data_IF_492719080741
#
_entry.id   IF_492719080741
#
_cell.length_a   1.000
_cell.length_b   1.000
_cell.length_c   1.000
_cell.angle_alpha   90.00
_cell.angle_beta   90.00
_cell.angle_gamma   90.00
#
_symmetry.space_group_name_H-M   'P 1'
#
loop_
_entity.id
_entity.type
_entity.pdbx_description
1 polymer ?
#
# COMPACT_ATOMS: atom_id res chain seq x y z
N UNK A 1 4.47 -24.13 -11.23
CA UNK A 1 5.78 -24.15 -11.50
C UNK A 1 6.39 -22.43 -10.90
N UNK A 2 6.56 -22.03 -9.86
CA UNK A 2 6.66 -20.85 -9.87
C UNK A 2 7.59 -19.95 -10.43
N UNK A 3 7.58 -18.56 -10.95
CA UNK A 3 8.81 -17.76 -11.28
C UNK A 3 8.79 -16.86 -10.58
N UNK A 4 9.94 -16.83 -9.53
CA UNK A 4 9.91 -15.36 -8.58
C UNK A 4 10.94 -15.30 -9.26
N UNK A 5 10.87 -13.84 -10.01
CA UNK A 5 12.19 -12.80 -10.23
C UNK A 5 12.44 -12.31 -9.05
N UNK A 6 13.05 -12.39 -8.78
CA UNK A 6 14.55 -11.88 -8.01
C UNK A 6 14.98 -10.52 -8.45
N UNK A 7 14.40 -9.67 -7.98
CA UNK A 7 14.85 -8.41 -8.87
C UNK A 7 15.69 -7.82 -7.34
N UNK A 8 16.21 -8.12 -6.99
CA UNK A 8 17.29 -6.78 -5.78
C UNK A 8 17.73 -6.26 -6.52
N UNK A 9 17.57 -4.64 -6.99
CA UNK A 9 18.59 -4.08 -7.63
C UNK A 9 19.50 -3.29 -6.20
N UNK A 10 20.08 -3.84 -6.26
CA UNK A 10 21.32 -3.27 -5.23
C UNK A 10 21.80 -2.06 -5.28
N UNK A 11 21.05 -0.77 -4.61
CA UNK A 11 21.87 0.51 -4.61
C UNK A 11 20.37 1.84 -5.20
N UNK A 12 19.07 0.83 -5.43
CA UNK A 12 18.36 2.12 -5.07
C UNK A 12 17.63 2.32 -4.00
N UNK A 13 16.98 3.37 -3.47
CA UNK A 13 16.42 4.04 -2.74
C UNK A 13 14.80 3.74 -2.70
N UNK A 14 14.46 3.13 -3.59
CA UNK A 14 13.39 2.53 -4.13
C UNK A 14 12.78 0.71 -4.77
N UNK A 15 11.63 0.44 -4.24
CA UNK A 15 11.45 -0.91 -4.20
C UNK A 15 10.21 -0.64 -5.74
N UNK A 16 10.32 -1.26 -7.00
CA UNK A 16 9.08 -1.07 -7.55
C UNK A 16 8.22 -2.47 -7.30
N UNK A 17 7.07 -1.83 -7.11
CA UNK A 17 6.14 -2.92 -6.70
C UNK A 17 4.88 -3.23 -7.46
N UNK A 18 5.07 -2.27 -8.26
CA UNK A 18 3.57 -2.41 -9.79
C UNK A 18 4.03 -1.72 -11.06
N UNK A 19 4.28 -2.19 -12.09
CA UNK A 19 4.11 -1.36 -13.11
C UNK A 19 3.36 -1.61 -13.98
N UNK A 20 2.40 -0.33 -14.24
CA UNK A 20 1.73 -0.58 -15.88
C UNK A 20 1.93 0.16 -17.00
N UNK A 21 2.46 -1.34 -17.50
CA UNK A 21 3.19 -0.58 -19.28
C UNK A 21 2.42 0.41 -19.60
N UNK A 22 1.07 0.05 -20.13
CA UNK A 22 0.31 0.51 -21.05
C UNK A 22 -0.43 1.73 -20.08
N UNK A 23 -0.44 1.91 -19.23
CA UNK A 23 -1.21 2.65 -18.27
C UNK A 23 -2.00 1.99 -18.12
N UNK A 24 -2.91 2.74 -16.90
CA UNK A 24 -4.23 2.56 -16.56
C UNK A 24 -5.38 3.46 -16.81
N UNK A 25 -6.45 3.30 -17.16
CA UNK A 25 -7.59 3.82 -17.14
C UNK A 25 -8.51 3.89 -15.75
N UNK A 26 -9.29 4.97 -15.71
CA UNK A 26 -10.25 4.81 -13.76
C UNK A 26 -10.70 3.94 -14.05
N UNK A 27 -11.24 2.92 -14.60
CA UNK A 27 -12.24 2.09 -14.96
C UNK A 27 -11.52 0.70 -15.11
N UNK A 28 -10.23 0.60 -14.72
CA UNK A 28 -9.37 -0.23 -14.41
C UNK A 28 -8.86 -0.56 -12.81
N UNK A 29 -8.88 0.40 -12.66
CA UNK A 29 -9.20 0.42 -10.95
C UNK A 29 -9.89 0.65 -10.08
N UNK A 30 -9.92 -0.40 -9.46
CA UNK A 30 -10.53 -0.61 -8.18
C UNK A 30 -10.09 -0.58 -7.01
N UNK A 31 -11.01 -0.51 -5.72
CA UNK A 31 -10.16 -0.45 -4.02
C UNK A 31 -11.20 -1.52 -3.82
N UNK A 32 -10.56 -2.23 -2.90
CA UNK A 32 -10.86 -2.76 -1.36
C UNK A 32 -10.46 -1.99 -0.31
N UNK A 33 -10.95 -1.63 0.09
CA UNK A 33 -11.20 0.05 1.54
C UNK A 33 -11.69 -0.84 2.62
N UNK A 34 -10.78 -1.52 3.95
CA UNK A 34 -11.61 -2.88 4.86
C UNK A 34 -10.00 -2.28 5.72
N UNK A 35 -10.98 -2.73 7.04
CA UNK A 35 -9.90 -2.58 8.02
C UNK A 35 -8.83 -4.01 8.20
N UNK A 36 -9.13 -4.67 7.41
CA UNK A 36 -8.38 -6.35 7.44
C UNK A 36 -7.20 -5.63 6.51
N UNK A 37 -6.75 -4.83 6.27
CA UNK A 37 -5.42 -3.83 5.46
C UNK A 37 -5.13 -2.97 6.13
N UNK A 38 -5.18 -2.48 7.57
CA UNK A 38 -4.62 -1.95 8.57
C UNK A 38 -3.42 -2.39 8.81
N UNK A 39 -2.60 -1.41 9.78
CA UNK A 39 -1.68 -1.48 10.15
C UNK A 39 -1.74 -3.22 11.42
N UNK A 40 -1.12 -4.27 10.95
CA UNK A 40 -1.03 -5.10 12.48
C UNK A 40 -0.51 -4.49 14.10
N UNK A 41 -1.50 -4.55 14.88
CA UNK A 41 -0.71 -4.58 16.21
C UNK A 41 0.75 -4.63 16.46
N UNK A 42 1.74 -4.44 17.13
CA UNK A 42 2.81 -4.98 17.12
C UNK A 42 2.61 -6.11 18.20
N UNK A 43 3.42 -7.42 18.68
CA UNK A 43 2.69 -8.00 19.32
C UNK A 43 3.93 -7.95 20.96
N UNK A 44 5.21 -6.71 21.06
CA UNK A 44 5.26 -5.99 22.53
C UNK A 44 4.49 -4.76 22.67
N UNK A 45 3.89 -4.78 23.71
CA UNK A 45 2.82 -3.68 24.16
C UNK A 45 3.41 -2.18 24.40
N UNK A 46 4.91 -2.53 24.67
CA UNK A 46 5.95 -1.30 24.82
C UNK A 46 5.84 -0.39 23.83
N UNK A 47 6.40 -1.47 22.45
CA UNK A 47 6.44 -0.49 21.28
C UNK A 47 5.18 -0.24 20.77
N UNK A 48 4.21 -0.11 20.64
CA UNK A 48 2.58 0.36 20.64
C UNK A 48 2.41 2.17 21.60
N UNK A 49 3.18 1.98 22.48
CA UNK A 49 2.95 2.90 23.38
C UNK A 49 3.90 3.85 22.81
N UNK A 50 5.47 3.38 22.72
CA UNK A 50 5.91 4.14 21.91
C UNK A 50 5.68 5.41 20.83
N UNK A 51 4.74 5.14 20.27
CA UNK A 51 4.52 6.13 19.18
C UNK A 51 3.49 6.51 20.01
N UNK A 52 2.98 6.89 21.02
CA UNK A 52 2.12 7.44 21.82
C UNK A 52 3.44 9.20 22.21
N UNK A 53 3.92 8.07 23.25
CA UNK A 53 5.48 9.05 23.49
C UNK A 53 6.03 9.77 22.49
N UNK A 54 6.37 9.27 21.42
CA UNK A 54 6.85 10.04 20.27
C UNK A 54 6.05 11.65 19.96
N UNK A 55 5.30 11.21 19.57
CA UNK A 55 3.99 11.97 19.38
C UNK A 55 4.16 13.13 20.36
N UNK A 56 3.41 13.00 21.43
CA UNK A 56 3.69 13.52 22.78
C UNK A 56 5.23 14.94 22.87
N UNK A 57 6.14 13.71 22.67
CA UNK A 57 7.26 14.76 22.22
C UNK A 57 7.28 15.42 20.50
N UNK A 58 7.14 15.33 20.25
CA UNK A 58 6.76 16.06 18.93
C UNK A 58 6.10 17.34 19.01
N UNK A 59 4.68 17.08 19.50
CA UNK A 59 3.83 18.45 19.81
C UNK A 59 4.45 19.26 20.97
N UNK A 60 5.35 18.78 22.11
CA UNK A 60 5.81 20.02 23.07
C UNK A 60 6.49 20.98 22.19
N UNK A 61 7.51 20.01 21.13
CA UNK A 61 8.36 20.90 20.37
C UNK A 61 7.80 21.39 19.29
N UNK A 62 6.59 21.46 18.63
CA UNK A 62 5.51 22.16 17.40
C UNK A 62 4.31 21.93 18.17
N UNK A 63 3.61 23.01 19.13
CA UNK A 63 2.49 22.75 19.58
C UNK A 63 1.26 22.69 18.03
N UNK A 64 1.73 23.62 17.03
CA UNK A 64 0.68 23.42 16.20
C UNK A 64 0.62 22.23 15.13
N UNK A 65 1.50 21.18 15.24
CA UNK A 65 1.41 19.80 14.42
C UNK A 65 0.02 19.15 14.52
N UNK A 66 -0.81 18.71 14.06
CA UNK A 66 -1.89 18.02 13.83
C UNK A 66 -2.06 16.93 13.07
N UNK A 67 -2.88 15.49 13.85
CA UNK A 67 -2.52 14.62 13.31
C UNK A 67 -3.91 14.52 11.88
N UNK A 68 -3.67 13.55 11.28
CA UNK A 68 -4.95 13.55 9.80
C UNK A 68 -4.54 12.14 9.56
N UNK A 69 -6.08 11.34 9.11
CA UNK A 69 -5.94 10.20 8.75
C UNK A 69 -5.76 9.88 7.30
N UNK A 70 -5.02 8.61 6.76
CA UNK A 70 -4.24 8.75 5.93
C UNK A 70 -4.65 7.07 5.48
N UNK A 71 -4.73 6.94 4.04
CA UNK A 71 -4.36 5.67 3.31
C UNK A 71 -3.51 5.03 3.52
N UNK A 72 -3.52 3.43 4.20
CA UNK A 72 -2.21 2.50 4.50
C UNK A 72 -2.42 1.70 2.89
N UNK A 73 -1.28 1.34 2.36
CA UNK A 73 -1.24 0.72 1.25
C UNK A 73 -1.02 -0.62 1.58
N UNK A 74 -1.91 -1.64 2.08
CA UNK A 74 -2.10 -2.89 2.09
C UNK A 74 -2.01 -4.14 1.13
N UNK A 75 -1.76 -3.53 0.07
CA UNK A 75 -1.33 -4.01 -1.12
C UNK A 75 -2.08 -4.28 -2.57
N UNK A 76 -2.36 -4.76 -3.90
CA UNK A 76 -3.09 -5.09 -4.77
C UNK A 76 -3.30 -6.44 -5.02
N UNK A 77 -4.29 -7.03 -5.96
CA UNK A 77 -4.47 -7.88 -6.68
C UNK A 77 -4.90 -7.74 -8.13
N UNK A 78 -3.86 -8.04 -9.65
CA UNK A 78 -4.28 -8.19 -10.59
C UNK A 78 -5.42 -9.15 -10.97
N UNK A 79 -6.15 -8.49 -12.08
CA UNK A 79 -6.90 -9.71 -12.63
C UNK A 79 -6.70 -9.65 -14.20
N UNK A 80 -6.19 -10.79 -15.17
CA UNK A 80 -6.27 -10.83 -16.63
C UNK A 80 -7.19 -11.93 -16.56
N UNK A 81 -8.65 -11.38 -17.54
CA UNK A 81 -9.44 -11.90 -18.24
C UNK A 81 -8.93 -12.03 -20.11
N UNK A 82 -8.38 -13.64 -19.77
CA UNK A 82 -7.86 -13.74 -21.57
C UNK A 82 -9.07 -13.99 -22.08
N UNK A 83 -10.30 -13.16 -22.88
CA UNK A 83 -11.17 -13.58 -23.77
C UNK A 83 -10.40 -14.17 -25.38
N UNK A 84 -10.48 -15.15 -25.35
CA UNK A 84 -10.08 -16.07 -26.95
C UNK A 84 -10.40 -15.31 -28.32
N UNK A 85 -10.07 -14.36 -29.23
CA UNK A 85 -10.56 -13.63 -30.56
C UNK A 85 -10.34 -12.31 -30.41
N UNK A 86 -9.14 -11.55 -30.46
CA UNK A 86 -8.77 -10.33 -31.24
C UNK A 86 -8.36 -8.98 -29.80
N UNK A 87 -7.33 -9.14 -29.45
CA UNK A 87 -6.38 -8.46 -28.76
C UNK A 87 -7.04 -7.12 -27.87
N UNK A 88 -7.31 -7.29 -26.69
CA UNK A 88 -6.63 -6.51 -25.27
C UNK A 88 -6.86 -7.29 -23.95
N UNK A 89 -5.85 -7.30 -23.29
CA UNK A 89 -5.45 -8.10 -21.76
C UNK A 89 -6.08 -6.75 -20.96
N UNK A 90 -7.32 -6.58 -20.83
CA UNK A 90 -7.99 -5.62 -20.20
C UNK A 90 -7.48 -5.56 -18.26
N UNK A 91 -6.23 -5.45 -18.42
CA UNK A 91 -5.43 -5.72 -16.76
C UNK A 91 -6.50 -4.98 -16.18
N UNK A 92 -7.24 -5.45 -14.85
CA UNK A 92 -7.93 -4.36 -13.59
C UNK A 92 -6.63 -4.64 -12.44
N UNK A 93 -6.69 -3.97 -11.87
CA UNK A 93 -6.23 -3.84 -10.75
C UNK A 93 -6.61 -3.09 -9.28
N UNK A 94 -7.06 -4.35 -8.40
CA UNK A 94 -7.52 -3.61 -7.25
C UNK A 94 -6.45 -3.58 -6.14
N UNK A 95 -6.65 -2.15 -5.68
CA UNK A 95 -5.68 -1.69 -5.04
C UNK A 95 -6.33 -1.78 -3.18
N UNK A 96 -5.62 -3.06 -2.55
CA UNK A 96 -6.28 -3.10 -1.22
C UNK A 96 -5.59 -2.26 -0.05
N UNK A 97 -6.71 -1.38 0.64
CA UNK A 97 -6.25 -0.11 1.32
C UNK A 97 -6.97 0.00 2.38
N UNK A 98 -5.83 0.24 3.53
CA UNK A 98 -6.46 0.53 5.18
C UNK A 98 -6.64 1.81 5.67
N UNK A 99 -6.29 2.62 6.30
CA UNK A 99 -6.40 3.51 7.42
C UNK A 99 -5.04 3.47 8.22
N UNK A 100 -4.38 4.53 8.36
CA UNK A 100 -3.05 4.99 9.23
C UNK A 100 -3.07 6.15 9.35
N UNK A 101 -2.42 6.82 10.52
CA UNK A 101 -2.34 8.35 10.62
C UNK A 101 -0.87 8.63 10.59
N UNK A 102 -0.72 9.84 10.57
CA UNK A 102 0.62 10.82 10.67
C UNK A 102 1.47 10.93 11.93
#
# INVERSE_FOLDING_TARGET
MGSSSKNTSEGQPYRLLLACRDGLSRSQVFVDFSASHDRKPHPDPRLEESVEEVWKQRISVNPSLFNALKFRYGGYVTSSTTTREEFIEATTICLCLGLTDY
#
